data_IF_192901172421
#
_entry.id   IF_192901172421
#
_cell.length_a   1.000
_cell.length_b   1.000
_cell.length_c   1.000
_cell.angle_alpha   90.00
_cell.angle_beta   90.00
_cell.angle_gamma   90.00
#
_symmetry.space_group_name_H-M   'P 1'
#
loop_
_entity.id
_entity.type
_entity.pdbx_description
1 polymer ?
#
# COMPACT_ATOMS: atom_id res chain seq x y z
N UNK A 1 14.68 4.10 -17.57
CA UNK A 1 15.15 3.84 -16.11
C UNK A 1 15.29 2.58 -15.19
N UNK A 2 15.21 1.38 -16.00
CA UNK A 2 15.22 -0.02 -15.02
C UNK A 2 16.75 -0.12 -15.03
N UNK A 3 17.66 0.05 -15.77
CA UNK A 3 18.81 -0.04 -15.60
C UNK A 3 20.24 0.78 -14.70
N UNK A 4 19.24 1.84 -14.40
CA UNK A 4 19.51 2.86 -13.38
C UNK A 4 19.31 2.97 -12.22
N UNK A 5 18.19 2.21 -11.90
CA UNK A 5 17.77 1.66 -10.74
C UNK A 5 18.14 0.78 -10.03
N UNK A 6 18.31 -0.25 -11.14
CA UNK A 6 19.29 -1.21 -10.59
C UNK A 6 20.84 -0.99 -10.18
N UNK A 7 21.24 -0.37 -10.40
CA UNK A 7 22.92 0.46 -9.88
C UNK A 7 22.61 0.73 -8.32
N UNK A 8 21.56 1.14 -7.76
CA UNK A 8 21.01 1.86 -6.55
C UNK A 8 20.86 0.83 -5.21
N UNK A 9 21.32 0.95 -4.20
CA UNK A 9 19.83 0.68 -3.18
C UNK A 9 18.39 0.55 -3.40
N UNK A 10 18.29 -0.98 -2.77
CA UNK A 10 16.55 -1.29 -3.31
C UNK A 10 15.82 -0.38 -2.81
N UNK A 11 15.93 0.49 -1.64
CA UNK A 11 15.08 0.75 -0.88
C UNK A 11 14.84 2.62 -1.42
N UNK A 12 16.55 2.98 -1.55
CA UNK A 12 16.62 4.19 -2.57
C UNK A 12 16.23 4.13 -3.54
N UNK A 13 16.06 3.21 -4.66
CA UNK A 13 15.74 2.94 -6.04
C UNK A 13 14.12 3.40 -5.69
N UNK A 14 13.62 2.67 -4.61
CA UNK A 14 12.54 2.99 -4.29
C UNK A 14 11.29 4.46 -3.92
N UNK A 15 12.25 4.95 -3.16
CA UNK A 15 12.28 6.33 -2.87
C UNK A 15 12.70 6.93 -3.88
N UNK A 16 13.43 7.15 -4.81
CA UNK A 16 13.56 7.52 -6.01
C UNK A 16 12.59 7.32 -6.86
N UNK A 17 12.29 6.36 -7.49
CA UNK A 17 10.83 6.35 -8.12
C UNK A 17 10.34 6.68 -8.02
N UNK A 18 9.12 6.72 -6.26
CA UNK A 18 8.11 7.34 -5.74
C UNK A 18 8.13 8.88 -5.79
N UNK A 19 9.11 9.15 -5.54
CA UNK A 19 9.43 10.61 -5.83
C UNK A 19 8.90 11.25 -7.10
N UNK A 20 8.99 10.39 -8.23
CA UNK A 20 8.58 10.83 -9.84
C UNK A 20 7.43 10.40 -9.82
N UNK A 21 6.25 9.32 -9.52
CA UNK A 21 5.68 9.17 -9.56
C UNK A 21 4.53 9.82 -10.16
N UNK A 22 4.39 10.97 -9.54
CA UNK A 22 3.04 12.15 -9.81
C UNK A 22 3.79 12.91 -11.03
N UNK A 23 4.43 12.31 -11.73
CA UNK A 23 5.00 12.89 -12.79
C UNK A 23 4.67 12.20 -14.25
N UNK A 24 4.52 10.60 -13.61
CA UNK A 24 4.04 9.84 -14.80
C UNK A 24 2.59 9.92 -15.45
N UNK A 25 2.89 10.72 -16.91
CA UNK A 25 1.19 10.83 -17.68
C UNK A 25 0.40 9.44 -17.69
N UNK A 26 -1.05 9.55 -16.81
CA UNK A 26 -2.02 8.53 -17.25
C UNK A 26 -1.59 7.49 -17.68
N UNK A 27 -1.95 6.03 -17.78
CA UNK A 27 -1.74 5.23 -18.63
C UNK A 27 -3.05 4.91 -19.01
N UNK A 28 -3.84 5.33 -20.24
CA UNK A 28 -4.87 4.66 -20.76
C UNK A 28 -5.06 3.33 -20.59
N UNK A 29 -6.05 2.99 -19.40
CA UNK A 29 -6.43 1.88 -19.46
C UNK A 29 -8.64 1.15 -20.15
N UNK A 30 -8.45 1.01 -21.53
CA UNK A 30 -9.81 0.38 -21.72
C UNK A 30 -10.69 -0.28 -20.64
N UNK A 31 -11.43 0.55 -20.72
CA UNK A 31 -12.89 -0.08 -19.92
C UNK A 31 -13.64 -1.45 -20.60
N UNK A 32 -13.26 -2.78 -19.85
CA UNK A 32 -14.15 -3.60 -20.69
C UNK A 32 -14.79 -4.23 -19.52
N UNK A 33 -16.36 -4.14 -19.78
CA UNK A 33 -17.46 -4.83 -18.92
C UNK A 33 -17.10 -6.38 -18.16
N UNK A 34 -16.60 -7.23 -19.79
CA UNK A 34 -15.73 -8.89 -19.22
C UNK A 34 -14.85 -8.53 -18.35
N UNK A 35 -14.22 -7.42 -17.88
CA UNK A 35 -13.15 -7.77 -16.84
C UNK A 35 -13.67 -6.86 -15.58
N UNK A 36 -14.58 -6.07 -15.73
CA UNK A 36 -15.16 -5.53 -14.45
C UNK A 36 -15.79 -6.49 -13.52
N UNK A 37 -15.26 -6.27 -12.51
CA UNK A 37 -15.51 -7.30 -11.16
C UNK A 37 -15.72 -6.28 -9.55
N UNK A 38 -16.91 -7.48 -9.06
CA UNK A 38 -17.49 -6.36 -8.03
C UNK A 38 -17.83 -7.33 -6.99
N UNK A 39 -17.52 -7.52 -5.37
CA UNK A 39 -17.42 -7.68 -4.26
C UNK A 39 -18.80 -7.89 -3.71
N UNK A 40 -19.94 -7.38 -4.54
CA UNK A 40 -21.62 -7.12 -3.72
C UNK A 40 -21.40 -5.88 -2.72
N UNK A 41 -20.29 -4.91 -2.87
CA UNK A 41 -20.95 -3.68 -2.25
C UNK A 41 -20.52 -2.88 -3.39
N UNK A 42 -21.38 -1.97 -3.51
CA UNK A 42 -21.08 -0.80 -4.37
C UNK A 42 -19.94 0.26 -4.58
N UNK A 43 -19.00 0.02 -3.07
CA UNK A 43 -17.41 0.53 -2.88
C UNK A 43 -16.75 -0.01 -3.27
N UNK A 44 -16.81 -1.50 -3.19
CA UNK A 44 -15.62 -2.77 -4.04
C UNK A 44 -15.97 -2.82 -5.47
N UNK A 45 -16.20 -2.00 -6.16
CA UNK A 45 -16.16 -2.11 -7.60
C UNK A 45 -14.61 -2.05 -8.56
N UNK A 46 -14.58 -3.11 -9.36
CA UNK A 46 -13.26 -2.90 -9.60
C UNK A 46 -13.87 -2.91 -11.14
N UNK A 47 -12.53 -1.82 -12.00
CA UNK A 47 -12.45 -1.77 -13.53
C UNK A 47 -11.81 -3.16 -14.24
N UNK A 48 -11.26 -3.91 -13.33
CA UNK A 48 -10.34 -5.25 -13.76
C UNK A 48 -9.38 -5.68 -12.29
N UNK A 49 -9.43 -7.12 -12.21
CA UNK A 49 -8.98 -7.37 -10.85
C UNK A 49 -7.80 -7.17 -10.50
N UNK A 50 -7.00 -6.41 -11.52
CA UNK A 50 -5.94 -5.98 -10.82
C UNK A 50 -5.57 -4.83 -9.83
N UNK A 51 -5.25 -5.32 -8.85
CA UNK A 51 -4.78 -3.97 -7.83
C UNK A 51 -3.30 -4.24 -7.65
N UNK A 52 -2.73 -3.08 -6.98
CA UNK A 52 -1.38 -2.73 -6.20
C UNK A 52 -1.72 -3.24 -4.90
N UNK A 53 -0.49 -4.47 -4.46
CA UNK A 53 -0.50 -5.09 -2.68
C UNK A 53 0.38 -4.18 -2.31
N UNK A 54 -0.58 -4.50 -0.90
CA UNK A 54 0.29 -3.52 0.04
C UNK A 54 2.03 -3.83 0.11
N UNK A 55 2.53 -2.75 0.84
CA UNK A 55 3.79 -3.02 0.91
C UNK A 55 4.94 -1.91 0.11
N UNK A 56 3.98 -1.51 -1.30
CA UNK A 56 4.41 -0.72 -1.90
C UNK A 56 4.40 0.98 -1.67
N UNK A 57 2.87 1.16 -1.21
CA UNK A 57 2.61 2.58 -0.66
C UNK A 57 1.88 2.72 0.96
N UNK A 58 3.23 2.25 1.81
CA UNK A 58 2.93 2.02 3.23
C UNK A 58 2.12 3.07 4.23
N UNK A 59 2.50 4.43 3.39
CA UNK A 59 1.67 5.52 3.78
C UNK A 59 0.28 6.29 3.62
N UNK A 60 0.35 6.01 1.86
CA UNK A 60 -0.82 6.59 1.59
C UNK A 60 -0.78 7.97 0.61
N UNK A 61 0.58 7.93 -0.03
CA UNK A 61 1.45 8.67 0.22
C UNK A 61 1.05 9.08 -1.81
N UNK A 62 1.00 7.87 -2.34
CA UNK A 62 0.84 7.93 -3.89
C UNK A 62 -0.58 7.69 -4.65
N UNK A 63 -1.51 7.08 -3.74
CA UNK A 63 -2.73 6.82 -4.50
C UNK A 63 -3.14 7.20 -5.92
N UNK A 64 -3.38 8.29 -5.59
CA UNK A 64 -3.81 9.05 -6.84
C UNK A 64 -2.57 8.87 -8.16
N UNK A 65 -1.43 8.91 -7.96
CA UNK A 65 -0.59 8.47 -9.36
C UNK A 65 -0.93 7.31 -9.47
N UNK A 66 -0.69 6.55 -8.49
CA UNK A 66 -0.45 4.95 -8.31
C UNK A 66 -1.73 4.44 -9.14
N UNK A 67 -3.04 5.10 -9.23
CA UNK A 67 -4.42 4.91 -9.83
C UNK A 67 -4.61 5.31 -11.17
N UNK A 68 -3.76 6.55 -11.68
CA UNK A 68 -3.09 6.87 -12.81
C UNK A 68 -2.59 5.73 -13.81
N UNK A 69 -1.73 4.75 -13.02
CA UNK A 69 -1.32 3.92 -14.08
C UNK A 69 -1.88 2.54 -14.00
N UNK A 70 -3.23 2.88 -13.93
CA UNK A 70 -4.06 1.42 -14.54
C UNK A 70 -4.54 0.97 -13.43
N UNK A 71 -3.97 1.16 -11.80
CA UNK A 71 -4.58 0.28 -11.33
C UNK A 71 -6.05 0.08 -10.48
N UNK A 72 -6.82 -1.07 -10.68
CA UNK A 72 -8.44 -0.63 -10.66
C UNK A 72 -8.39 -1.01 -9.17
N UNK A 73 -7.57 -0.98 -8.17
CA UNK A 73 -7.57 -0.56 -6.45
C UNK A 73 -6.50 -0.64 -6.16
N UNK A 74 -6.40 0.00 -4.63
CA UNK A 74 -4.94 0.05 -3.99
C UNK A 74 -5.24 -0.01 -2.64
N UNK A 75 -4.08 -1.18 -2.44
CA UNK A 75 -4.19 -1.92 -0.77
C UNK A 75 -2.70 -0.67 -0.21
N UNK A 76 -3.17 0.42 0.78
CA UNK A 76 -1.86 0.65 1.54
C UNK A 76 -1.66 0.12 2.54
N UNK A 77 -0.37 0.72 3.27
CA UNK A 77 0.14 -0.03 4.35
C UNK A 77 1.34 -0.83 4.25
N UNK A 78 1.39 -1.88 5.19
CA UNK A 78 0.68 -2.02 6.18
C UNK A 78 1.19 -1.36 7.12
N UNK A 79 -0.30 -0.89 8.40
CA UNK A 79 0.00 0.32 8.86
C UNK A 79 -0.29 0.01 10.63
N UNK A 80 0.90 0.34 11.41
CA UNK A 80 0.67 -0.15 12.58
C UNK A 80 -0.53 1.24 14.04
N UNK A 81 -0.51 0.83 15.30
CA UNK A 81 -1.23 1.91 15.66
C UNK A 81 -0.05 2.76 15.87
N UNK A 82 1.25 2.87 15.82
CA UNK A 82 1.95 4.13 16.25
C UNK A 82 3.54 3.70 14.95
N UNK A 83 3.87 4.68 14.83
CA UNK A 83 4.88 4.79 13.63
C UNK A 83 5.89 3.78 14.14
N UNK A 84 6.49 3.78 13.44
CA UNK A 84 7.62 2.23 13.83
C UNK A 84 8.59 2.36 12.08
N UNK A 85 10.20 2.30 12.71
CA UNK A 85 11.13 2.55 11.92
C UNK A 85 11.41 0.87 10.78
N UNK A 86 10.91 0.03 11.39
CA UNK A 86 11.12 -1.43 10.76
C UNK A 86 12.24 -1.98 11.05
N UNK A 87 12.90 -3.02 10.59
CA UNK A 87 14.36 -3.71 10.86
C UNK A 87 15.11 -2.55 10.09
N UNK A 88 16.27 -2.73 10.92
CA UNK A 88 17.50 -2.31 10.22
C UNK A 88 17.93 -2.67 8.62
N UNK A 89 18.28 -1.59 8.42
CA UNK A 89 19.17 -1.60 6.60
C UNK A 89 20.26 -2.59 7.02
N UNK A 90 20.71 -3.01 5.38
CA UNK A 90 19.69 -3.77 4.59
C UNK A 90 18.60 -4.66 4.43
N UNK A 91 17.41 -4.56 4.02
CA UNK A 91 16.53 -5.34 4.26
C UNK A 91 15.53 -5.46 3.28
N UNK A 92 16.19 -4.65 1.99
CA UNK A 92 15.41 -5.09 0.86
C UNK A 92 16.62 -5.40 -0.40
N UNK A 93 16.39 -7.22 -0.86
CA UNK A 93 17.19 -7.22 -1.84
C UNK A 93 16.57 -7.64 -3.19
N UNK A 94 17.59 -7.47 -4.14
CA UNK A 94 16.71 -7.82 -5.55
C UNK A 94 17.58 -8.97 -6.10
N UNK A 95 16.53 -10.31 -6.81
CA UNK A 95 17.80 -11.27 -7.83
C UNK A 95 16.66 -10.73 -8.82
N UNK A 96 17.28 -10.11 -9.93
CA UNK A 96 17.05 -9.86 -11.16
C UNK A 96 16.70 -10.72 -12.25
N UNK A 97 17.40 -12.04 -12.29
CA UNK A 97 17.52 -12.91 -13.18
C UNK A 97 16.12 -13.62 -13.36
N UNK A 98 15.99 -13.56 -11.83
CA UNK A 98 14.84 -14.93 -11.58
C UNK A 98 13.12 -13.58 -10.76
N UNK A 99 13.52 -12.21 -11.23
CA UNK A 99 12.18 -11.76 -11.20
C UNK A 99 11.69 -11.46 -9.84
N UNK A 100 12.82 -11.94 -8.77
CA UNK A 100 12.49 -11.94 -7.62
C UNK A 100 12.65 -10.60 -6.49
N UNK A 101 12.29 -10.49 -5.24
CA UNK A 101 12.66 -9.62 -4.14
C UNK A 101 12.54 -10.41 -2.93
N UNK A 102 13.11 -10.12 -2.09
CA UNK A 102 13.33 -10.74 -0.32
C UNK A 102 13.35 -9.53 0.34
N UNK A 103 12.63 -9.54 0.93
CA UNK A 103 12.69 -8.69 2.12
C UNK A 103 12.18 -8.54 3.35
N UNK A 104 12.86 -8.06 4.42
CA UNK A 104 12.83 -8.38 6.14
C UNK A 104 12.15 -6.81 6.28
N UNK A 105 11.24 -5.77 5.62
CA UNK A 105 10.68 -4.48 5.93
C UNK A 105 10.84 -4.33 7.30
N UNK A 106 10.06 -5.49 8.47
CA UNK A 106 9.46 -4.74 9.57
C UNK A 106 8.38 -3.93 9.73
N UNK A 107 7.22 -3.81 9.20
CA UNK A 107 6.29 -2.54 8.76
C UNK A 107 6.91 -2.17 9.42
N UNK A 108 7.99 -0.96 8.60
CA UNK A 108 8.49 0.64 8.74
C UNK A 108 7.03 1.21 7.87
N UNK A 109 6.61 2.53 9.02
CA UNK A 109 5.32 3.23 8.68
C UNK A 109 5.64 4.38 9.44
N UNK A 110 4.39 5.44 9.25
CA UNK A 110 4.38 6.61 9.84
C UNK A 110 3.28 6.42 11.12
N UNK A 111 2.46 5.30 11.25
CA UNK A 111 1.47 5.11 12.22
C UNK A 111 0.23 5.44 11.50
N UNK A 112 -0.91 5.34 12.16
CA UNK A 112 -2.28 5.17 12.16
C UNK A 112 -2.67 6.55 11.75
N UNK A 113 -2.45 7.36 13.15
CA UNK A 113 -2.96 8.75 12.68
C UNK A 113 -2.09 9.84 11.52
N UNK A 114 -1.41 9.13 11.26
CA UNK A 114 -0.24 9.94 9.70
C UNK A 114 -1.08 9.49 8.28
N UNK A 115 -1.34 8.01 8.51
CA UNK A 115 -1.85 7.79 7.42
C UNK A 115 -3.72 8.18 7.53
N UNK A 116 -3.98 8.46 8.10
CA UNK A 116 -5.80 9.22 8.61
C UNK A 116 -5.45 10.69 7.73
N UNK A 117 -4.55 10.90 8.67
CA UNK A 117 -4.28 12.49 7.85
C UNK A 117 -4.53 13.03 6.30
N UNK A 118 -3.85 11.92 6.01
CA UNK A 118 -3.19 11.69 4.59
C UNK A 118 -4.75 11.63 3.51
N UNK A 119 -5.32 10.70 4.33
CA UNK A 119 -6.81 10.55 3.60
C UNK A 119 -8.11 10.81 4.09
N UNK A 120 -7.93 11.18 4.86
CA UNK A 120 -8.89 12.44 5.01
C UNK A 120 -9.02 13.69 4.05
N UNK A 121 -10.48 13.68 3.68
CA UNK A 121 -10.72 14.67 2.69
C UNK A 121 -11.09 14.27 1.20
N UNK A 122 -11.34 13.10 0.78
CA UNK A 122 -12.38 12.96 0.51
C UNK A 122 -12.55 11.02 -0.82
N UNK A 123 -12.88 10.88 -1.70
CA UNK A 123 -13.05 9.31 -1.94
C UNK A 123 -11.83 9.56 -3.02
N UNK A 124 -11.29 8.62 -3.09
CA UNK A 124 -10.14 8.08 -3.98
C UNK A 124 -10.54 7.52 -5.62
N UNK A 125 -10.12 7.62 -6.57
CA UNK A 125 -10.15 7.11 -7.60
C UNK A 125 -11.05 5.72 -8.31
N UNK A 126 -10.37 5.17 -7.01
CA UNK A 126 -10.40 3.40 -6.83
C UNK A 126 -10.39 3.00 -5.59
N UNK A 127 -10.96 1.63 -5.16
CA UNK A 127 -11.28 1.62 -4.05
C UNK A 127 -10.42 1.29 -3.03
N UNK A 128 -9.50 1.60 -2.21
CA UNK A 128 -8.93 1.92 -1.13
C UNK A 128 -8.57 0.71 -0.19
N UNK A 129 -8.22 -0.24 0.00
CA UNK A 129 -7.76 -0.94 1.28
C UNK A 129 -6.86 -0.94 2.09
N UNK A 130 -7.07 -0.99 2.99
CA UNK A 130 -5.49 -0.32 4.22
C UNK A 130 -5.29 -1.77 4.74
N UNK A 131 -4.21 -1.97 4.90
CA UNK A 131 -3.74 -3.34 5.43
C UNK A 131 -3.32 -3.10 6.74
N UNK A 132 -3.61 -4.05 7.67
CA UNK A 132 -3.65 -3.17 9.16
C UNK A 132 -2.51 -4.39 9.94
N UNK A 133 -1.43 -4.12 10.56
CA UNK A 133 -0.77 -4.99 11.31
C UNK A 133 -0.33 -4.35 12.65
N UNK A 134 0.19 -5.71 13.43
CA UNK A 134 0.36 -5.10 14.40
C UNK A 134 1.66 -4.87 15.02
N UNK A 135 1.11 -3.72 16.13
CA UNK A 135 2.67 -3.15 16.74
C UNK A 135 4.08 -3.86 17.11
N UNK A 136 5.36 -3.74 16.90
CA UNK A 136 5.88 -4.86 16.73
C UNK A 136 6.45 -5.04 18.71
N UNK A 137 5.94 -4.24 19.32
CA UNK A 137 5.91 -4.23 20.41
C UNK A 137 4.61 -5.15 21.36
N UNK A 138 3.74 -4.79 20.93
CA UNK A 138 2.25 -5.48 21.06
C UNK A 138 2.90 -7.54 20.85
N UNK A 139 2.65 -7.79 22.32
CA UNK A 139 2.29 -9.43 22.37
C UNK A 139 1.63 -9.59 21.57
N UNK A 140 1.57 -11.18 20.73
CA UNK A 140 0.57 -11.77 20.03
C UNK A 140 -1.15 -11.82 20.60
N UNK A 141 -0.85 -12.00 21.97
CA UNK A 141 -2.13 -12.52 22.37
C UNK A 141 -2.97 -11.25 22.69
N UNK A 142 -2.53 -9.86 22.45
CA UNK A 142 -2.56 -8.75 22.31
C UNK A 142 -2.66 -8.55 20.68
N UNK A 143 -2.61 -8.68 19.92
CA UNK A 143 -2.71 -8.23 18.68
C UNK A 143 -3.98 -7.84 18.30
N UNK A 144 -4.69 -8.83 18.29
CA UNK A 144 -6.18 -8.39 18.54
C UNK A 144 -7.00 -6.93 18.93
N UNK A 145 -6.21 -6.54 20.12
CA UNK A 145 -6.53 -5.27 20.22
C UNK A 145 -5.68 -3.73 19.00
N UNK A 146 -5.09 -4.64 18.56
CA UNK A 146 -4.15 -3.43 17.78
C UNK A 146 -4.91 -3.30 16.54
N UNK A 147 -5.56 -4.41 15.78
CA UNK A 147 -6.29 -4.77 14.59
C UNK A 147 -7.30 -4.30 15.11
N UNK A 148 -8.31 -3.87 16.07
CA UNK A 148 -9.48 -3.98 16.27
C UNK A 148 -9.59 -2.35 16.54
N UNK A 149 -8.55 -1.88 16.93
CA UNK A 149 -8.28 -0.32 17.26
C UNK A 149 -7.56 0.42 16.19
N UNK A 150 -6.88 -0.29 14.99
CA UNK A 150 -6.90 0.35 13.88
C UNK A 150 -7.88 0.34 12.85
N UNK A 151 -8.86 -0.82 13.12
CA UNK A 151 -9.89 -0.78 11.93
C UNK A 151 -10.99 0.07 12.35
N UNK A 152 -11.18 0.36 13.79
CA UNK A 152 -12.04 1.50 14.43
C UNK A 152 -11.48 2.83 13.94
N UNK A 153 -10.42 3.36 14.08
CA UNK A 153 -9.59 4.10 13.82
C UNK A 153 -9.81 4.31 12.67
N UNK A 154 -9.63 3.98 11.37
CA UNK A 154 -9.69 4.22 9.66
C UNK A 154 -10.90 3.64 8.88
N UNK A 155 -11.79 3.44 9.95
CA UNK A 155 -12.84 2.78 9.23
C UNK A 155 -13.56 4.05 8.17
N UNK A 156 -13.67 5.48 8.57
CA UNK A 156 -13.79 6.63 7.57
C UNK A 156 -13.18 6.64 6.62
N UNK A 157 -12.08 5.78 6.48
CA UNK A 157 -11.48 6.42 5.31
C UNK A 157 -10.83 4.79 4.23
N UNK A 158 -11.36 3.77 4.61
CA UNK A 158 -11.04 2.33 4.44
C UNK A 158 -12.34 2.45 3.56
N UNK A 159 -12.08 1.40 2.03
CA UNK A 159 -13.28 0.93 1.57
C UNK A 159 -13.45 -0.65 2.10
N UNK A 160 -11.97 -0.84 2.44
CA UNK A 160 -11.65 -2.25 2.96
C UNK A 160 -10.77 -2.29 3.83
N UNK A 161 -10.58 -3.64 4.52
CA UNK A 161 -9.44 -3.80 5.58
C UNK A 161 -8.61 -5.35 4.75
N UNK A 162 -7.72 -5.24 5.15
CA UNK A 162 -6.74 -6.28 4.97
C UNK A 162 -5.90 -6.66 6.55
N UNK A 163 -6.12 -7.85 6.94
CA UNK A 163 -5.74 -8.03 8.64
C UNK A 163 -4.15 -9.01 7.70
N UNK A 164 -3.23 -8.60 8.51
CA UNK A 164 -2.14 -9.18 7.98
C UNK A 164 -1.13 -9.81 9.33
N UNK A 165 -1.62 -11.19 9.38
CA UNK A 165 -1.97 -11.86 10.31
C UNK A 165 -0.54 -13.09 10.61
#
# INVERSE_FOLDING_TARGET
>A
MRPFLFRMDAEEAHAFATRFLPLIPPVPMPESPLLATDLGDPRLRFAHPVGLAAGFDKNGRWIRPLARLGFSSIEVGTVTPRAQPGNDRPRLFRYPEQRALVNRLGFNNDGAEALLARLRGGKHPVPVGINLGKQRETPPEEASRDYAGLAARLAGVADYFVLNV
#
